data_IF_383890292721
#
_entry.id   IF_383890292721
#
_cell.length_a   1.000
_cell.length_b   1.000
_cell.length_c   1.000
_cell.angle_alpha   90.00
_cell.angle_beta   90.00
_cell.angle_gamma   90.00
#
_symmetry.space_group_name_H-M   'P 1'
#
loop_
_entity.id
_entity.type
_entity.pdbx_description
1 polymer ?
#
# COMPACT_ATOMS: atom_id res chain seq x y z
N UNK A 1 -13.01 -4.44 -2.07
CA UNK A 1 -12.02 -5.87 -2.34
C UNK A 1 -12.43 -5.95 -4.04
N UNK A 2 -11.41 -6.25 -4.76
CA UNK A 2 -11.55 -6.79 -5.99
C UNK A 2 -11.77 -8.51 -6.43
N UNK A 3 -11.46 -9.08 -7.97
CA UNK A 3 -12.52 -10.13 -7.51
C UNK A 3 -11.29 -11.20 -7.20
N UNK A 4 -9.58 -10.87 -7.59
CA UNK A 4 -8.70 -11.82 -7.13
C UNK A 4 -7.90 -10.31 -6.32
N UNK A 5 -6.86 -10.88 -5.24
CA UNK A 5 -5.81 -9.96 -4.31
C UNK A 5 -5.30 -9.55 -4.90
N UNK A 6 -4.83 -9.61 -6.30
CA UNK A 6 -3.75 -8.66 -7.26
C UNK A 6 -4.33 -7.20 -7.59
N UNK A 7 -5.81 -7.11 -7.54
CA UNK A 7 -6.31 -5.69 -7.63
C UNK A 7 -6.19 -4.74 -6.38
N UNK A 8 -5.87 -2.63 -6.77
CA UNK A 8 -5.79 -2.55 -5.58
C UNK A 8 -3.99 -1.76 -5.91
N UNK A 9 -3.22 -1.43 -4.80
CA UNK A 9 -1.99 -0.90 -4.81
C UNK A 9 -0.63 -1.60 -5.17
N UNK A 10 0.15 -0.99 -5.87
CA UNK A 10 1.15 -1.87 -6.07
C UNK A 10 1.88 -3.21 -4.73
N UNK A 11 1.81 -4.26 -5.07
CA UNK A 11 2.57 -4.57 -4.08
C UNK A 11 4.26 -5.48 -4.12
N UNK A 12 4.54 -6.18 -3.67
CA UNK A 12 6.16 -6.65 -3.48
C UNK A 12 6.27 -7.06 -4.78
N UNK A 13 5.83 -8.03 -5.47
CA UNK A 13 5.39 -8.74 -6.54
C UNK A 13 4.42 -8.67 -7.74
N UNK A 14 3.37 -8.28 -6.94
CA UNK A 14 2.13 -7.78 -7.73
C UNK A 14 1.97 -6.54 -8.08
N UNK A 15 1.23 -6.20 -9.48
CA UNK A 15 0.78 -5.52 -10.50
C UNK A 15 -0.08 -4.40 -9.78
N UNK A 16 -0.65 -4.60 -8.64
CA UNK A 16 -2.01 -4.12 -8.15
C UNK A 16 -3.09 -4.10 -10.24
N UNK A 17 -4.08 -2.75 -9.43
CA UNK A 17 -4.76 -2.71 -10.79
C UNK A 17 -4.24 -2.33 -12.08
N UNK A 18 -4.00 -3.06 -13.12
CA UNK A 18 -3.77 -2.56 -14.57
C UNK A 18 -5.37 -2.14 -15.11
N UNK A 19 -4.55 -1.55 -16.46
CA UNK A 19 -6.10 -1.71 -17.88
C UNK A 19 -6.14 -3.13 -17.90
N UNK A 20 -7.58 -3.25 -18.26
CA UNK A 20 -7.51 -4.75 -18.83
C UNK A 20 -7.33 -4.92 -19.90
N UNK A 21 -7.26 -3.62 -21.02
CA UNK A 21 -6.76 -3.82 -22.49
C UNK A 21 -5.54 -3.66 -21.94
N UNK A 22 -4.46 -3.89 -21.58
CA UNK A 22 -3.18 -3.83 -21.58
C UNK A 22 -2.96 -5.56 -21.58
N UNK A 23 -3.73 -6.10 -20.57
CA UNK A 23 -3.99 -7.86 -20.53
C UNK A 23 -4.09 -8.39 -21.67
N UNK A 24 -4.85 -7.68 -22.38
CA UNK A 24 -5.67 -8.63 -24.15
C UNK A 24 -4.56 -8.31 -24.97
N UNK A 25 -3.92 -7.03 -25.03
CA UNK A 25 -2.31 -6.77 -25.56
C UNK A 25 -1.64 -7.67 -25.55
N UNK A 26 -1.08 -7.65 -24.59
CA UNK A 26 0.23 -8.25 -24.23
C UNK A 26 -0.22 -10.21 -24.60
N UNK A 27 -1.16 -10.60 -24.55
CA UNK A 27 -1.76 -11.80 -25.05
C UNK A 27 -1.57 -12.18 -26.48
N UNK A 28 -2.17 -10.73 -27.13
CA UNK A 28 -2.53 -10.94 -28.76
C UNK A 28 -1.30 -10.55 -29.49
N UNK A 29 -0.96 -9.21 -28.97
CA UNK A 29 0.53 -8.61 -29.69
C UNK A 29 2.07 -8.80 -29.01
N UNK A 30 1.73 -9.28 -27.68
CA UNK A 30 3.44 -10.22 -27.25
C UNK A 30 3.32 -11.31 -27.18
N UNK A 31 2.03 -12.21 -27.42
CA UNK A 31 2.04 -13.74 -27.75
C UNK A 31 2.07 -14.29 -26.82
N UNK A 32 2.04 -13.54 -25.48
CA UNK A 32 1.93 -14.51 -24.34
C UNK A 32 0.50 -15.05 -23.67
N UNK A 33 0.74 -16.24 -23.11
CA UNK A 33 -0.11 -17.67 -22.80
C UNK A 33 -0.81 -16.53 -21.62
N UNK A 34 -1.55 -16.85 -21.42
CA UNK A 34 -2.53 -16.48 -19.86
C UNK A 34 -1.90 -17.13 -19.00
N UNK A 35 -1.15 -18.32 -19.13
CA UNK A 35 -0.14 -18.65 -17.95
C UNK A 35 0.85 -17.73 -17.27
N UNK A 36 1.14 -17.30 -18.56
CA UNK A 36 2.59 -16.30 -18.32
C UNK A 36 2.26 -15.31 -18.23
N UNK A 37 0.93 -14.25 -18.80
CA UNK A 37 0.56 -12.97 -18.37
C UNK A 37 0.26 -13.15 -16.37
N UNK A 38 -0.47 -14.31 -16.07
CA UNK A 38 -0.91 -14.85 -15.04
C UNK A 38 0.22 -14.45 -14.13
N UNK A 39 1.44 -15.25 -14.19
CA UNK A 39 2.68 -15.27 -13.53
C UNK A 39 3.10 -14.30 -13.87
N UNK A 40 3.36 -13.20 -14.90
CA UNK A 40 4.31 -12.15 -14.58
C UNK A 40 3.32 -10.71 -13.38
N UNK A 41 2.17 -10.43 -13.49
CA UNK A 41 1.55 -10.07 -12.76
C UNK A 41 1.31 -10.53 -11.46
N UNK A 42 1.54 -11.61 -10.84
CA UNK A 42 1.59 -12.09 -9.83
C UNK A 42 2.95 -12.22 -8.89
N UNK A 43 3.29 -12.80 -9.65
CA UNK A 43 5.04 -12.67 -9.01
C UNK A 43 6.38 -12.10 -9.65
N UNK A 44 6.45 -11.53 -10.86
CA UNK A 44 7.14 -10.58 -11.47
C UNK A 44 6.83 -9.03 -11.50
N UNK A 45 5.88 -8.62 -11.21
CA UNK A 45 5.40 -7.16 -11.19
C UNK A 45 5.71 -6.66 -9.72
N UNK A 46 4.78 -5.52 -9.27
CA UNK A 46 5.42 -4.52 -8.19
C UNK A 46 6.24 -4.14 -8.35
N UNK A 47 6.94 -4.11 -7.25
CA UNK A 47 8.14 -3.55 -6.70
C UNK A 47 9.35 -4.53 -7.37
N UNK A 48 9.42 -5.74 -7.48
CA UNK A 48 10.30 -6.34 -7.72
C UNK A 48 10.42 -5.89 -9.43
N UNK A 49 9.30 -5.85 -10.37
CA UNK A 49 9.12 -5.88 -12.05
C UNK A 49 9.71 -4.37 -11.78
N UNK A 50 9.63 -3.27 -11.24
CA UNK A 50 10.28 -1.65 -11.23
C UNK A 50 11.27 -1.57 -10.91
N UNK A 51 11.97 -2.23 -9.41
CA UNK A 51 13.29 -1.85 -8.92
C UNK A 51 13.88 -3.15 -9.07
N UNK A 52 13.78 -4.13 -9.51
CA UNK A 52 14.33 -5.69 -8.97
C UNK A 52 14.48 -6.13 -7.47
N UNK A 53 13.64 -5.29 -6.52
CA UNK A 53 13.41 -5.92 -5.13
C UNK A 53 12.24 -5.71 -5.10
N UNK A 54 11.51 -6.83 -3.89
CA UNK A 54 10.48 -6.60 -3.14
C UNK A 54 10.50 -5.81 -2.41
N UNK A 55 11.69 -5.91 -1.42
CA UNK A 55 11.79 -4.81 0.46
C UNK A 55 11.72 -3.50 -0.15
N UNK A 56 10.65 -3.10 0.22
CA UNK A 56 10.58 -1.55 0.16
C UNK A 56 11.82 -0.73 1.03
N UNK A 57 12.29 -1.16 1.44
CA UNK A 57 13.72 -0.56 2.83
C UNK A 57 14.74 -0.80 1.74
N UNK A 58 14.91 -1.88 0.52
CA UNK A 58 15.79 -1.47 -0.55
C UNK A 58 15.80 -0.79 -1.41
N UNK A 59 13.89 -0.19 -1.84
CA UNK A 59 13.74 0.74 -2.82
C UNK A 59 13.85 2.29 -2.38
N UNK A 60 13.64 2.44 -0.77
CA UNK A 60 13.97 3.63 -0.63
C UNK A 60 15.58 4.03 0.02
N UNK A 61 16.51 3.20 0.12
CA UNK A 61 17.37 3.64 0.29
C UNK A 61 18.64 3.16 -1.10
N UNK A 62 18.18 3.22 -2.51
CA UNK A 62 18.45 2.93 -3.63
C UNK A 62 17.83 4.18 -4.16
N UNK A 63 16.93 4.43 -3.90
CA UNK A 63 16.21 6.35 -4.12
C UNK A 63 17.06 6.90 -3.73
N UNK A 64 17.37 7.11 -2.30
CA UNK A 64 18.22 7.58 -1.58
C UNK A 64 19.41 8.46 -2.50
N UNK A 65 19.85 7.11 -3.13
CA UNK A 65 20.98 6.77 -3.31
C UNK A 65 21.18 7.36 -5.32
N UNK A 66 19.52 8.00 -6.06
CA UNK A 66 19.67 8.24 -7.11
C UNK A 66 19.48 7.34 -7.95
N UNK A 67 19.03 6.16 -7.47
CA UNK A 67 18.55 5.37 -8.47
C UNK A 67 17.37 5.33 -9.35
N UNK A 68 17.08 5.53 -10.41
CA UNK A 68 15.85 5.97 -11.39
C UNK A 68 14.94 4.97 -11.23
N UNK A 69 15.00 3.84 -11.23
CA UNK A 69 14.14 2.80 -11.03
C UNK A 69 13.82 2.58 -10.11
N UNK A 70 14.23 2.56 -8.86
CA UNK A 70 14.28 2.72 -7.49
C UNK A 70 13.10 3.87 -7.41
N UNK A 71 13.29 5.26 -8.33
CA UNK A 71 12.73 6.48 -7.41
C UNK A 71 11.37 6.48 -8.37
N UNK A 72 11.54 5.84 -9.79
CA UNK A 72 9.86 5.49 -10.86
C UNK A 72 9.17 3.90 -9.84
N UNK A 73 9.81 3.62 -9.20
CA UNK A 73 8.92 2.54 -8.39
C UNK A 73 7.97 3.20 -7.28
N UNK A 74 9.29 3.57 -6.57
CA UNK A 74 9.06 5.17 -5.13
C UNK A 74 7.35 5.72 -5.49
N UNK A 75 7.70 6.72 -6.55
CA UNK A 75 6.70 7.57 -7.09
C UNK A 75 4.86 6.93 -7.39
N UNK A 76 5.36 5.55 -8.32
CA UNK A 76 4.38 4.59 -8.60
C UNK A 76 3.73 4.07 -7.13
N UNK A 77 4.28 3.93 -6.16
CA UNK A 77 3.68 3.33 -5.20
C UNK A 77 2.97 4.80 -4.15
N UNK A 78 3.72 5.45 -4.35
CA UNK A 78 2.78 6.99 -3.38
C UNK A 78 1.83 7.01 -4.41
N UNK A 79 1.75 7.26 -5.47
CA UNK A 79 0.97 7.77 -6.24
C UNK A 79 -0.40 7.21 -6.48
N UNK A 80 -0.05 5.51 -6.60
CA UNK A 80 -1.51 4.59 -5.93
C UNK A 80 -1.77 4.77 -5.12
N UNK A 81 -1.20 4.96 -3.65
CA UNK A 81 -1.69 5.11 -2.45
C UNK A 81 -2.31 6.42 -2.18
N UNK A 82 -2.00 7.66 -2.69
CA UNK A 82 -2.81 8.74 -3.02
C UNK A 82 -3.70 8.59 -3.51
N UNK A 83 -3.93 8.15 -4.68
CA UNK A 83 -5.18 8.22 -5.52
C UNK A 83 -6.17 7.24 -5.08
N UNK A 84 -5.62 5.96 -4.35
CA UNK A 84 -6.55 4.68 -3.08
C UNK A 84 -7.52 5.68 -2.39
N UNK A 85 -6.51 6.77 -1.30
CA UNK A 85 -7.02 7.36 -0.19
C UNK A 85 -7.85 8.37 -0.59
N UNK A 86 -7.64 9.25 -2.03
CA UNK A 86 -8.58 9.78 -2.60
C UNK A 86 -10.11 9.49 -2.79
N UNK A 87 -9.60 8.29 -3.72
CA UNK A 87 -11.24 7.56 -4.25
C UNK A 87 -12.34 7.35 -3.21
N UNK A 88 -11.33 6.92 -1.95
CA UNK A 88 -12.26 6.16 -0.89
C UNK A 88 -12.57 7.36 -0.20
N UNK A 89 -12.11 8.04 0.17
CA UNK A 89 -12.44 9.86 0.85
C UNK A 89 -13.99 9.72 -0.15
N UNK A 90 -14.21 9.93 -1.44
CA UNK A 90 -14.79 10.46 -1.67
C UNK A 90 -16.33 9.49 -1.98
N UNK A 91 -15.94 8.18 -2.09
CA UNK A 91 -17.04 6.93 -1.64
C UNK A 91 -17.74 7.26 -0.38
N UNK A 92 -17.03 7.47 0.64
CA UNK A 92 -17.62 7.51 2.40
C UNK A 92 -18.03 9.37 2.10
N UNK A 93 -17.70 9.53 1.38
CA UNK A 93 -18.22 11.06 1.61
C UNK A 93 -17.46 12.33 2.64
N UNK A 94 -16.05 11.74 2.75
CA UNK A 94 -15.03 12.58 3.59
C UNK A 94 -14.71 11.36 4.34
N UNK A 95 -13.08 11.54 5.20
CA UNK A 95 -12.91 11.02 6.18
C UNK A 95 -12.36 11.26 7.63
N UNK A 96 -12.85 10.99 8.70
CA UNK A 96 -12.42 11.70 9.76
C UNK A 96 -11.09 11.30 10.62
N UNK A 97 -10.23 9.90 10.45
CA UNK A 97 -9.45 9.50 10.69
C UNK A 97 -8.94 8.81 8.92
N UNK A 98 -7.44 8.82 9.12
CA UNK A 98 -6.24 8.11 8.13
C UNK A 98 -5.54 7.19 8.91
N UNK A 99 -5.33 6.04 9.25
CA UNK A 99 -4.74 4.64 9.83
C UNK A 99 -3.61 4.29 8.30
N UNK A 100 -2.44 4.06 8.91
CA UNK A 100 -1.38 3.22 8.32
C UNK A 100 -1.31 2.19 9.23
N UNK A 101 -1.19 0.70 8.67
CA UNK A 101 -1.12 -0.21 8.84
C UNK A 101 -0.07 -1.36 8.22
N UNK A 102 0.00 -2.43 8.54
CA UNK A 102 0.55 -3.59 7.78
C UNK A 102 2.27 -3.10 7.83
N UNK A 103 3.43 -4.18 7.24
CA UNK A 103 4.88 -3.87 7.22
C UNK A 103 5.33 -2.40 6.61
N UNK A 104 4.80 -1.87 5.27
CA UNK A 104 4.98 -0.73 4.93
C UNK A 104 4.16 0.81 5.81
N UNK A 105 3.37 0.06 6.33
CA UNK A 105 1.91 1.61 6.69
C UNK A 105 2.95 1.85 8.23
N UNK A 106 3.34 0.63 8.80
CA UNK A 106 3.93 0.86 9.99
C UNK A 106 5.04 1.31 10.23
N UNK A 107 6.20 0.34 9.14
CA UNK A 107 7.88 0.88 9.45
C UNK A 107 8.48 1.57 8.67
N UNK A 108 7.83 2.37 7.98
CA UNK A 108 8.16 3.24 6.61
C UNK A 108 7.49 5.07 6.52
N UNK A 109 7.78 5.57 7.38
CA UNK A 109 7.40 6.93 7.93
C UNK A 109 7.76 7.62 6.34
N UNK A 110 8.86 7.34 5.60
CA UNK A 110 9.28 8.18 4.86
C UNK A 110 7.39 8.03 3.73
N UNK A 111 7.39 6.70 3.67
CA UNK A 111 6.14 7.01 2.69
C UNK A 111 4.87 7.04 2.86
N UNK A 112 4.72 7.07 4.56
CA UNK A 112 3.13 7.69 4.95
C UNK A 112 3.53 9.44 5.02
N UNK A 113 4.62 9.61 5.12
CA UNK A 113 5.02 11.40 4.47
C UNK A 113 4.74 11.72 3.13
N UNK A 114 5.12 10.80 1.93
CA UNK A 114 5.27 11.24 1.41
C UNK A 114 3.28 10.81 0.35
N UNK A 115 3.07 9.75 1.18
CA UNK A 115 1.69 9.86 0.33
C UNK A 115 0.86 10.79 0.80
N UNK A 116 0.43 11.37 2.27
CA UNK A 116 0.13 12.81 3.15
C UNK A 116 0.44 14.07 2.52
N UNK A 117 1.55 14.61 1.79
CA UNK A 117 2.15 15.87 1.08
C UNK A 117 1.36 16.16 0.15
N UNK A 118 0.95 15.15 -0.51
CA UNK A 118 -0.27 15.37 -1.51
C UNK A 118 -1.88 15.06 -1.18
N UNK A 119 -2.23 15.06 0.07
CA UNK A 119 -3.82 14.99 0.28
C UNK A 119 -3.86 16.05 1.75
N UNK A 120 -3.16 17.14 1.61
CA UNK A 120 -3.66 18.71 2.50
C UNK A 120 -4.95 18.80 2.46
N UNK A 121 -5.64 18.81 1.10
CA UNK A 121 -6.76 19.19 -0.01
C UNK A 121 -7.81 18.61 1.55
N UNK A 122 -7.62 17.53 1.98
CA UNK A 122 -8.34 16.49 2.62
C UNK A 122 -8.35 16.99 4.12
N UNK A 123 -7.59 17.97 4.47
CA UNK A 123 -7.34 18.27 6.31
C UNK A 123 -6.45 17.16 6.64
N UNK A 124 -5.86 16.45 5.94
CA UNK A 124 -4.52 15.42 6.42
C UNK A 124 -2.93 16.09 6.33
N UNK A 125 -2.56 16.12 7.72
CA UNK A 125 -1.63 16.42 8.01
C UNK A 125 -0.41 15.83 9.17
N UNK A 126 0.70 15.55 8.96
CA UNK A 126 1.62 15.00 9.95
C UNK A 126 2.40 15.48 10.49
N UNK A 127 2.53 15.11 11.84
CA UNK A 127 3.83 15.73 12.45
C UNK A 127 5.13 14.99 12.15
N UNK A 128 6.12 15.66 11.88
CA UNK A 128 7.15 15.18 11.15
C UNK A 128 8.14 14.49 12.28
N UNK A 129 8.12 14.56 13.23
CA UNK A 129 8.90 14.26 14.83
C UNK A 129 7.70 12.91 15.36
N UNK A 130 6.72 12.92 15.21
CA UNK A 130 5.66 11.76 15.70
C UNK A 130 5.62 10.57 14.82
N UNK A 131 5.74 11.19 13.09
CA UNK A 131 5.70 9.93 12.03
C UNK A 131 7.09 9.40 12.33
N UNK A 132 8.15 10.21 12.06
CA UNK A 132 9.81 9.47 12.28
C UNK A 132 10.02 8.43 13.56
N UNK A 133 9.10 8.71 14.95
CA UNK A 133 9.33 8.11 16.06
C UNK A 133 8.70 6.79 16.07
N UNK A 134 7.30 6.91 15.33
CA UNK A 134 6.47 6.43 15.70
C UNK A 134 6.61 4.80 16.02
N UNK A 135 6.13 4.17 16.76
CA UNK A 135 6.32 2.98 17.67
C UNK A 135 5.32 2.15 18.03
N UNK A 136 4.70 1.06 17.38
CA UNK A 136 3.39 0.90 18.05
C UNK A 136 2.30 1.25 17.59
N UNK A 137 1.05 1.42 18.15
CA UNK A 137 -0.08 2.18 17.60
C UNK A 137 0.06 3.66 18.39
N UNK A 138 0.52 4.48 17.38
CA UNK A 138 0.77 5.87 17.78
C UNK A 138 0.04 7.02 16.83
N UNK A 139 -0.52 8.01 17.26
CA UNK A 139 -0.70 9.60 16.70
C UNK A 139 0.10 10.22 16.27
N UNK A 140 0.16 9.88 14.55
CA UNK A 140 1.02 10.82 13.78
C UNK A 140 0.64 12.26 13.06
N UNK A 141 -0.55 12.69 13.57
CA UNK A 141 -1.44 13.51 13.20
C UNK A 141 -0.67 14.80 13.33
N UNK A 142 -0.95 16.23 12.92
CA UNK A 142 -0.06 17.65 13.58
C UNK A 142 -1.49 17.91 14.21
N UNK A 143 -1.33 18.12 15.57
CA UNK A 143 -2.24 19.13 16.06
C UNK A 143 -3.36 20.40 15.51
N UNK A 144 -4.54 20.13 15.63
CA UNK A 144 -5.08 20.46 14.80
C UNK A 144 -5.88 20.31 13.13
N UNK A 145 -5.07 19.41 12.79
CA UNK A 145 -5.33 18.53 11.53
C UNK A 145 -6.50 18.37 11.64
N UNK A 146 -7.67 18.03 10.02
CA UNK A 146 -8.63 18.02 10.34
C UNK A 146 -9.39 16.74 9.96
N UNK A 147 -8.16 16.02 10.09
CA UNK A 147 -8.24 14.46 10.00
C UNK A 147 -6.92 13.88 10.58
N UNK A 148 -8.00 13.04 11.89
CA UNK A 148 -6.51 12.28 12.39
C UNK A 148 -5.65 11.41 12.01
N UNK A 149 -4.47 11.22 11.90
CA UNK A 149 -3.45 10.57 11.09
C UNK A 149 -2.77 9.61 11.86
N UNK A 150 -3.50 7.87 12.41
CA UNK A 150 -2.99 6.97 13.13
C UNK A 150 -1.56 6.00 12.67
N UNK A 151 -0.92 5.39 13.18
CA UNK A 151 -0.36 3.94 13.03
C UNK A 151 -1.14 3.14 13.42
N UNK A 152 -1.49 1.81 13.07
CA UNK A 152 -1.91 1.26 14.47
C UNK A 152 -1.23 -0.21 13.62
N UNK A 153 -0.92 -0.92 14.56
CA UNK A 153 -0.16 -2.28 14.39
C UNK A 153 -1.56 -3.35 13.99
N UNK A 154 -0.85 -4.47 12.86
CA UNK A 154 -1.46 -5.30 11.87
C UNK A 154 -1.62 -6.48 13.62
N UNK A 155 -2.81 -7.19 13.54
CA UNK A 155 -2.96 -8.14 14.87
C UNK A 155 -3.85 -8.93 14.15
N UNK A 156 -3.41 -9.57 13.08
CA UNK A 156 -4.29 -10.65 12.57
C UNK A 156 -4.34 -12.26 12.64
N UNK A 157 -3.00 -12.27 13.81
CA UNK A 157 -2.55 -13.58 14.57
C UNK A 157 -4.07 -13.48 15.75
N UNK A 158 -3.96 -12.25 16.41
CA UNK A 158 -5.10 -12.14 17.19
C UNK A 158 -6.32 -12.45 16.72
N UNK A 159 -6.29 -12.16 15.49
CA UNK A 159 -8.24 -12.34 14.78
C UNK A 159 -8.13 -13.74 14.50
N UNK A 160 -7.25 -14.55 14.01
CA UNK A 160 -7.17 -15.95 13.02
C UNK A 160 -7.31 -16.66 14.88
N UNK A 161 -6.76 -16.02 15.82
CA UNK A 161 -6.88 -17.01 17.37
C UNK A 161 -8.18 -16.66 17.26
N UNK A 162 -8.84 -15.75 17.81
CA UNK A 162 -10.06 -15.29 17.62
C UNK A 162 -11.50 -15.93 16.78
N UNK A 163 -11.10 -16.04 15.60
CA UNK A 163 -12.08 -17.02 14.68
C UNK A 163 -11.95 -18.36 14.88
N UNK A 164 -10.58 -19.32 15.18
CA UNK A 164 -10.37 -20.57 15.67
C UNK A 164 -11.01 -21.05 17.18
N UNK A 165 -11.11 -19.97 17.51
CA UNK A 165 -11.85 -20.14 18.84
C UNK A 165 -12.55 -20.39 19.06
N UNK A 166 -13.59 -19.60 18.06
CA UNK A 166 -15.00 -19.20 17.60
C UNK A 166 -15.60 -20.63 17.19
N UNK A 167 -14.74 -21.21 15.86
CA UNK A 167 -15.29 -22.69 15.49
C UNK A 167 -14.82 -23.89 16.11
N UNK A 168 -13.94 -23.50 16.98
CA UNK A 168 -14.30 -24.93 18.29
C UNK A 168 -14.79 -24.73 19.30
N UNK A 169 -15.02 -23.62 19.91
CA UNK A 169 -16.18 -23.41 20.92
C UNK A 169 -17.69 -23.36 20.51
N UNK A 170 -17.41 -23.67 19.70
CA UNK A 170 -19.04 -23.82 19.05
C UNK A 170 -19.67 -25.31 18.58
N UNK A 171 -18.80 -26.21 18.95
CA UNK A 171 -19.25 -27.70 19.16
C UNK A 171 -19.70 -28.32 20.55
N UNK A 172 -20.58 -27.63 21.28
CA UNK A 172 -20.76 -28.06 22.42
C UNK A 172 -22.14 -28.14 22.50
#
# INVERSE_FOLDING_TARGET
MGFTPSSGLVMATRSGSVDPGLVLWVQAEGGLSTAEVSDGLEHDAGLVGLAGTADMRGVLARAAAGDADATLALDVYVYRIRTGIAAMTAAMGGIDALAFTGGVGEHAPEIRRRAVDGLGFLGVALDAGRNDSAAGDSVIGLVGAGVASVVVEAREDVEIARQVRALLGGTG
#
